data_IF_410715540457
#
_entry.id   IF_410715540457
#
_cell.length_a   1.000
_cell.length_b   1.000
_cell.length_c   1.000
_cell.angle_alpha   90.00
_cell.angle_beta   90.00
_cell.angle_gamma   90.00
#
_symmetry.space_group_name_H-M   'P 1'
#
loop_
_entity.id
_entity.type
_entity.pdbx_description
1 polymer ?
#
# COMPACT_ATOMS: atom_id res chain seq x y z
N UNK A 1 3.62 -10.79 6.35
CA UNK A 1 2.48 -10.58 7.54
C UNK A 1 1.37 -11.53 6.77
N UNK A 2 1.03 -12.01 5.89
CA UNK A 2 -0.12 -12.12 5.05
C UNK A 2 0.30 -13.58 4.79
N UNK A 3 1.14 -13.75 4.77
CA UNK A 3 2.06 -15.33 4.23
C UNK A 3 1.83 -16.31 5.81
N UNK A 4 2.33 -15.50 7.05
CA UNK A 4 2.29 -15.68 8.23
C UNK A 4 1.26 -16.39 8.56
N UNK A 5 0.23 -15.10 8.32
CA UNK A 5 -1.37 -15.40 8.62
C UNK A 5 -2.44 -15.19 6.95
N UNK A 6 -1.87 -16.15 6.55
CA UNK A 6 -3.23 -16.71 5.44
C UNK A 6 -4.33 -16.63 5.90
N UNK A 7 -4.99 -17.52 6.64
CA UNK A 7 -6.04 -17.59 6.71
C UNK A 7 -6.87 -16.03 7.54
N UNK A 8 -6.11 -15.76 8.59
CA UNK A 8 -6.92 -14.40 9.15
C UNK A 8 -7.06 -13.33 8.02
N UNK A 9 -5.66 -13.27 7.25
CA UNK A 9 -6.05 -12.28 6.19
C UNK A 9 -7.23 -12.48 5.27
N UNK A 10 -7.70 -13.90 5.26
CA UNK A 10 -9.20 -14.15 4.49
C UNK A 10 -10.43 -13.76 5.17
N UNK A 11 -10.21 -14.29 6.58
CA UNK A 11 -11.41 -13.50 7.26
C UNK A 11 -11.31 -12.17 7.41
N UNK A 12 -10.47 -11.14 7.81
CA UNK A 12 -10.93 -10.09 8.13
C UNK A 12 -10.88 -9.19 6.82
N UNK A 13 -9.79 -9.25 5.74
CA UNK A 13 -9.48 -9.06 4.39
C UNK A 13 -10.71 -9.13 3.51
N UNK A 14 -11.17 -10.42 3.21
CA UNK A 14 -12.06 -10.90 2.36
C UNK A 14 -13.92 -10.80 2.96
N UNK A 15 -13.35 -11.92 4.32
CA UNK A 15 -15.23 -12.02 4.51
C UNK A 15 -15.58 -10.82 5.15
N UNK A 16 -14.39 -10.22 5.98
CA UNK A 16 -14.64 -9.49 6.58
C UNK A 16 -15.81 -7.96 5.71
N UNK A 17 -14.95 -7.70 4.69
CA UNK A 17 -15.24 -6.63 3.87
C UNK A 17 -17.04 -7.19 3.46
N UNK A 18 -17.09 -8.35 2.58
CA UNK A 18 -18.55 -9.18 2.68
C UNK A 18 -19.15 -9.05 3.83
N UNK A 19 -19.18 -9.33 5.12
CA UNK A 19 -19.85 -9.06 5.95
C UNK A 19 -20.22 -7.70 6.15
N UNK A 20 -19.55 -7.24 5.89
CA UNK A 20 -20.30 -5.37 5.59
C UNK A 20 -20.74 -4.89 4.91
N UNK A 21 -21.05 -5.51 3.13
CA UNK A 21 -21.55 -5.47 2.25
C UNK A 21 -23.12 -6.03 2.56
N UNK A 22 -23.15 -6.70 3.22
CA UNK A 22 -24.48 -8.01 3.60
C UNK A 22 -25.28 -7.03 4.65
N UNK A 23 -24.51 -5.91 5.91
CA UNK A 23 -24.60 -5.42 6.60
C UNK A 23 -25.73 -4.76 6.12
N UNK A 24 -24.87 -3.58 5.34
CA UNK A 24 -25.06 -2.47 4.66
C UNK A 24 -26.59 -2.97 3.85
N UNK A 25 -26.57 -3.77 3.03
CA UNK A 25 -27.73 -4.02 2.15
C UNK A 25 -29.05 -4.58 3.55
N UNK A 26 -28.81 -5.20 4.20
CA UNK A 26 -29.79 -5.67 5.31
C UNK A 26 -30.25 -4.43 5.82
N UNK A 27 -29.52 -3.33 6.60
CA UNK A 27 -30.00 -2.03 7.54
C UNK A 27 -30.01 -0.73 6.86
N UNK A 28 -28.89 -0.71 6.05
CA UNK A 28 -28.79 0.34 5.54
C UNK A 28 -28.20 0.53 3.75
N UNK A 29 -29.31 0.08 3.25
CA UNK A 29 -29.13 0.04 1.56
C UNK A 29 -28.48 1.45 0.85
N UNK A 30 -28.80 2.60 1.58
CA UNK A 30 -28.81 3.89 0.87
C UNK A 30 -27.26 4.46 1.48
N UNK A 31 -26.68 3.53 2.44
CA UNK A 31 -25.66 4.02 2.51
C UNK A 31 -24.41 3.86 1.56
N UNK A 32 -23.50 4.98 1.62
CA UNK A 32 -22.65 5.11 0.37
C UNK A 32 -21.17 4.19 1.04
N UNK A 33 -20.52 3.36 0.05
CA UNK A 33 -19.45 2.61 0.91
C UNK A 33 -18.55 2.95 -0.13
N UNK A 34 -17.07 3.06 0.38
CA UNK A 34 -15.67 2.70 0.04
C UNK A 34 -15.43 1.32 0.03
N UNK A 35 -14.96 1.08 -0.62
CA UNK A 35 -14.15 -0.38 -0.62
C UNK A 35 -12.23 -0.08 -1.40
N UNK A 36 -11.93 -0.57 0.05
CA UNK A 36 -10.21 -0.03 -0.26
C UNK A 36 -9.55 -1.47 -0.87
N UNK A 37 -9.83 -1.27 -2.37
CA UNK A 37 -8.92 -1.93 -3.13
C UNK A 37 -7.67 -1.75 -3.14
N UNK A 38 -6.71 -2.70 -3.73
CA UNK A 38 -5.06 -2.19 -3.98
C UNK A 38 -4.69 -2.50 -5.22
N UNK A 39 -4.09 -1.86 -5.86
CA UNK A 39 -3.07 -2.12 -7.17
C UNK A 39 -1.90 -3.68 -6.71
N UNK A 40 -2.03 -4.25 -5.40
CA UNK A 40 -1.38 -5.71 -5.15
C UNK A 40 -2.39 -6.53 -5.79
N UNK A 41 -3.76 -6.27 -6.35
CA UNK A 41 -4.91 -7.16 -7.12
C UNK A 41 -3.86 -7.39 -8.33
N UNK A 42 -3.42 -6.64 -8.80
CA UNK A 42 -2.78 -6.84 -10.21
C UNK A 42 -1.95 -8.02 -10.66
N UNK A 43 -0.57 -8.19 -9.57
CA UNK A 43 0.22 -8.95 -8.52
C UNK A 43 0.86 -9.22 -10.20
N UNK A 44 1.01 -10.27 -10.63
CA UNK A 44 2.27 -10.39 -11.82
C UNK A 44 1.40 -9.81 -13.00
N UNK A 45 1.55 -8.32 -13.42
CA UNK A 45 1.09 -7.52 -14.33
C UNK A 45 1.08 -7.81 -15.46
N UNK A 46 -0.23 -8.54 -16.13
CA UNK A 46 0.21 -8.98 -17.67
C UNK A 46 0.08 -7.73 -18.84
N UNK A 47 -0.26 -6.41 -18.13
CA UNK A 47 -0.02 -5.28 -19.25
C UNK A 47 -0.03 -3.97 -18.16
N UNK A 48 0.92 -2.54 -18.83
CA UNK A 48 0.90 -1.63 -18.17
C UNK A 48 1.08 -0.62 -18.89
N UNK A 49 0.42 0.83 -18.80
CA UNK A 49 0.11 0.74 -17.67
C UNK A 49 -1.50 0.21 -17.49
N UNK A 50 -1.75 0.12 -15.75
CA UNK A 50 -2.59 -0.79 -15.79
C UNK A 50 -4.07 0.62 -15.50
N UNK A 51 -5.07 -0.11 -15.66
CA UNK A 51 -6.58 0.49 -15.24
C UNK A 51 -7.68 -0.22 -14.78
N UNK A 52 -8.21 -0.15 -14.88
CA UNK A 52 -10.17 -0.28 -14.02
C UNK A 52 -10.06 -1.78 -15.27
N UNK A 53 -9.97 -2.01 -16.39
CA UNK A 53 -10.33 -3.18 -17.10
C UNK A 53 -8.43 -3.97 -17.03
N UNK A 54 -7.56 -3.88 -16.19
CA UNK A 54 -6.78 -4.69 -16.69
C UNK A 54 -7.11 -5.89 -15.72
N UNK A 55 -6.94 -7.06 -16.25
CA UNK A 55 -6.94 -8.63 -15.37
C UNK A 55 -6.12 -8.70 -13.73
N UNK A 56 -6.95 -8.95 -13.34
CA UNK A 56 -5.90 -9.38 -11.52
C UNK A 56 -5.16 -10.37 -11.75
N UNK A 57 -4.36 -10.54 -10.97
CA UNK A 57 -3.45 -11.56 -10.95
C UNK A 57 -2.48 -12.07 -9.53
N UNK A 58 -3.70 -12.37 -8.79
CA UNK A 58 -3.14 -11.95 -7.33
C UNK A 58 -1.73 -12.91 -7.45
N UNK A 59 -1.04 -12.22 -6.45
CA UNK A 59 0.44 -13.30 -6.24
C UNK A 59 0.79 -13.42 -4.65
N UNK A 60 0.46 -13.25 -3.77
CA UNK A 60 -0.19 -13.36 -2.60
C UNK A 60 -1.58 -13.36 -1.79
N UNK A 61 -1.39 -14.06 -0.48
CA UNK A 61 -2.67 -14.03 -0.09
C UNK A 61 -3.50 -12.77 0.50
N UNK A 62 -2.83 -11.52 0.24
CA UNK A 62 -3.36 -10.41 0.71
C UNK A 62 -4.26 -9.94 -0.75
N UNK A 63 -3.08 -9.72 -1.67
CA UNK A 63 -3.80 -9.80 -3.06
C UNK A 63 -5.16 -10.45 -3.54
N UNK A 64 -4.69 -12.10 -3.25
CA UNK A 64 -6.26 -12.99 -2.99
C UNK A 64 -7.30 -11.86 -2.68
N UNK A 65 -7.18 -11.69 -1.30
CA UNK A 65 -8.76 -11.51 -0.49
C UNK A 65 -8.82 -10.05 -0.32
N UNK A 66 -7.88 -9.48 -1.52
CA UNK A 66 -8.71 -7.73 -1.97
C UNK A 66 -9.36 -8.28 -3.24
N UNK A 67 -8.64 -9.17 -3.91
CA UNK A 67 -9.60 -9.19 -5.11
C UNK A 67 -11.08 -9.76 -4.94
N UNK A 68 -11.18 -10.59 -4.03
CA UNK A 68 -12.70 -11.60 -3.62
C UNK A 68 -13.21 -10.25 -2.61
N UNK A 69 -12.76 -9.29 -2.07
CA UNK A 69 -13.54 -8.02 -1.85
C UNK A 69 -14.31 -7.13 -2.45
N UNK A 70 -13.11 -6.78 -3.48
CA UNK A 70 -13.35 -6.23 -5.06
C UNK A 70 -14.37 -6.99 -5.68
N UNK A 71 -14.59 -7.98 -6.15
CA UNK A 71 -15.26 -8.57 -7.18
C UNK A 71 -16.64 -8.67 -6.30
N UNK A 72 -17.29 -8.91 -4.67
CA UNK A 72 -18.60 -9.01 -3.79
C UNK A 72 -18.49 -7.62 -4.37
N UNK A 73 -17.38 -6.24 -3.61
CA UNK A 73 -18.21 -4.91 -3.96
C UNK A 73 -18.85 -4.34 -5.49
N UNK A 74 -18.10 -5.51 -6.86
CA UNK A 74 -18.95 -5.35 -7.72
C UNK A 74 -20.21 -6.11 -8.31
N UNK A 75 -20.39 -7.55 -7.33
CA UNK A 75 -21.59 -8.00 -7.29
C UNK A 75 -22.60 -7.45 -6.71
N UNK A 76 -22.51 -7.17 -5.49
CA UNK A 76 -23.71 -6.09 -4.72
C UNK A 76 -24.07 -4.98 -5.28
N UNK A 77 -22.91 -4.15 -6.10
CA UNK A 77 -23.54 -2.80 -6.58
C UNK A 77 -24.66 -3.04 -7.87
N UNK A 78 -24.02 -4.37 -8.70
CA UNK A 78 -25.18 -4.86 -9.76
C UNK A 78 -26.14 -5.61 -9.93
N UNK A 79 -26.26 -6.39 -8.48
CA UNK A 79 -27.66 -6.90 -8.49
C UNK A 79 -28.45 -6.39 -6.98
N UNK A 80 -28.05 -5.83 -6.04
CA UNK A 80 -28.85 -5.27 -5.43
C UNK A 80 -28.82 -3.68 -4.98
N UNK A 81 -28.05 -2.89 -6.18
CA UNK A 81 -27.93 -1.11 -6.57
C UNK A 81 -27.67 -0.30 -5.19
N UNK A 82 -26.39 -1.46 -4.56
CA UNK A 82 -25.68 -0.79 -3.61
C UNK A 82 -24.73 0.51 -4.24
N UNK A 83 -24.48 1.24 -3.36
CA UNK A 83 -23.32 2.78 -3.96
C UNK A 83 -22.41 2.09 -2.78
N UNK A 84 -21.70 1.14 -3.80
CA UNK A 84 -19.98 0.61 -3.42
C UNK A 84 -19.48 1.39 -4.31
N UNK A 85 -17.76 2.19 -4.23
CA UNK A 85 -17.06 2.86 -5.16
C UNK A 85 -15.96 1.91 -4.35
N UNK A 86 -15.10 1.17 -5.48
CA UNK A 86 -13.99 0.56 -4.85
C UNK A 86 -12.46 1.45 -5.94
N UNK A 87 -11.63 1.70 -4.44
CA UNK A 87 -10.68 2.29 -4.99
C UNK A 87 -9.14 1.46 -5.35
N UNK A 88 -8.84 1.40 -6.09
CA UNK A 88 -7.34 0.39 -6.77
C UNK A 88 -6.30 1.63 -6.79
N UNK A 89 -5.72 1.44 -5.38
CA UNK A 89 -5.16 2.63 -4.79
C UNK A 89 -3.53 1.53 -4.75
N UNK A 90 -2.78 2.74 -5.95
CA UNK A 90 -1.35 2.30 -5.71
C UNK A 90 -0.49 2.88 -4.06
N UNK A 91 0.86 2.80 -4.52
CA UNK A 91 1.20 2.74 -3.08
C UNK A 91 1.16 4.34 -2.44
N UNK A 92 0.61 4.71 -1.21
CA UNK A 92 0.71 5.84 -0.61
C UNK A 92 0.74 5.95 0.69
N UNK A 93 1.85 7.01 0.97
CA UNK A 93 2.74 7.51 1.92
C UNK A 93 2.52 8.77 2.97
N UNK A 94 2.60 8.43 4.13
CA UNK A 94 2.66 9.76 5.02
C UNK A 94 3.50 9.80 5.96
N UNK A 95 3.89 10.70 6.58
CA UNK A 95 4.66 10.61 8.53
C UNK A 95 3.52 9.16 9.10
N UNK A 96 2.91 9.21 9.24
CA UNK A 96 1.55 8.36 9.93
C UNK A 96 2.17 6.52 9.41
N UNK A 97 3.20 6.49 8.40
CA UNK A 97 3.08 5.26 8.26
C UNK A 97 3.54 4.32 8.90
N UNK A 98 3.57 3.21 9.69
CA UNK A 98 4.30 2.66 10.27
C UNK A 98 5.90 2.30 10.19
N UNK A 99 7.04 1.83 10.52
CA UNK A 99 8.39 2.02 10.80
C UNK A 99 8.68 0.77 9.96
N UNK A 100 7.85 -0.55 9.80
CA UNK A 100 7.98 -1.41 8.82
C UNK A 100 8.10 -0.89 7.84
N UNK A 101 7.39 -0.32 6.95
CA UNK A 101 7.08 0.27 5.53
C UNK A 101 8.51 0.87 5.38
N UNK A 102 8.64 0.60 3.92
CA UNK A 102 10.01 1.30 3.14
C UNK A 102 10.24 2.62 3.48
N UNK A 103 8.91 3.41 3.09
CA UNK A 103 9.51 4.90 3.32
C UNK A 103 9.47 5.54 4.73
N UNK A 104 8.74 5.22 5.71
CA UNK A 104 9.48 5.29 7.24
C UNK A 104 10.78 4.50 7.31
N UNK A 105 11.55 3.41 6.96
CA UNK A 105 13.03 3.03 7.30
C UNK A 105 13.61 3.83 6.34
N UNK A 106 13.64 4.27 5.21
CA UNK A 106 14.09 5.20 4.65
C UNK A 106 14.40 6.49 4.93
N UNK A 107 13.23 7.08 5.62
CA UNK A 107 13.45 8.39 6.26
C UNK A 107 14.27 8.74 7.54
N UNK A 108 13.67 7.82 8.35
CA UNK A 108 14.60 7.50 9.36
C UNK A 108 15.99 7.09 9.71
N UNK A 109 16.05 6.40 8.80
CA UNK A 109 17.59 6.06 8.32
C UNK A 109 18.50 7.44 8.08
N UNK A 110 17.96 8.17 7.31
CA UNK A 110 18.17 9.71 6.85
C UNK A 110 18.17 10.41 8.46
N UNK A 111 17.58 10.00 9.24
CA UNK A 111 17.62 11.00 10.45
C UNK A 111 18.58 10.84 11.08
N UNK A 112 18.36 9.44 11.41
CA UNK A 112 19.53 8.45 12.35
C UNK A 112 21.15 8.92 11.50
N UNK A 113 21.51 9.02 10.37
CA UNK A 113 22.62 9.21 9.71
C UNK A 113 23.14 10.84 10.01
N UNK A 114 22.12 11.77 9.61
CA UNK A 114 21.84 13.33 10.40
C UNK A 114 22.09 13.98 11.19
N UNK A 115 21.51 12.64 12.69
CA UNK A 115 22.35 12.70 13.82
C UNK A 115 23.46 12.18 14.51
N UNK A 116 23.94 11.44 13.81
CA UNK A 116 25.34 10.69 14.08
C UNK A 116 24.92 9.47 14.60
N UNK A 117 23.73 8.84 14.87
CA UNK A 117 22.90 7.72 15.50
C UNK A 117 23.94 6.40 14.58
N UNK A 118 24.22 5.96 15.29
CA UNK A 118 24.62 4.43 15.18
C UNK A 118 23.90 3.51 14.49
N UNK A 119 23.78 3.19 15.73
CA UNK A 119 22.55 2.06 16.40
C UNK A 119 20.87 2.47 16.82
N UNK A 120 20.06 2.25 16.43
CA UNK A 120 18.79 3.01 16.23
C UNK A 120 18.15 2.23 17.52
N UNK A 121 16.86 2.66 18.24
CA UNK A 121 16.07 2.09 19.05
C UNK A 121 14.94 1.53 18.33
N UNK A 122 14.42 1.95 17.20
CA UNK A 122 13.78 1.73 16.33
C UNK A 122 14.23 0.32 15.91
N UNK A 123 13.56 -1.05 16.03
CA UNK A 123 13.66 -2.25 15.26
C UNK A 123 12.74 -2.77 13.90
N UNK A 124 13.31 -3.29 13.29
CA UNK A 124 12.60 -4.16 12.24
C UNK A 124 11.88 -5.39 12.77
N UNK A 125 11.06 -6.07 11.88
CA UNK A 125 10.51 -7.32 12.24
C UNK A 125 11.10 -8.81 12.75
N UNK A 126 12.36 -8.60 12.61
CA UNK A 126 13.59 -9.60 13.29
C UNK A 126 13.97 -8.85 14.39
N UNK A 127 13.41 -7.86 14.99
CA UNK A 127 14.19 -7.09 16.26
C UNK A 127 15.15 -6.71 16.49
N UNK A 128 15.75 -6.62 15.26
CA UNK A 128 17.26 -5.90 15.02
C UNK A 128 17.19 -4.32 14.86
N UNK A 129 18.24 -3.73 15.10
CA UNK A 129 18.31 -2.09 15.16
C UNK A 129 17.50 -1.78 13.35
N UNK A 130 16.69 -1.05 13.42
CA UNK A 130 16.60 -0.37 11.44
C UNK A 130 17.72 0.01 11.30
N UNK A 131 18.64 0.84 11.76
CA UNK A 131 19.85 1.22 11.39
C UNK A 131 21.43 0.81 12.39
N UNK A 132 21.87 -0.23 12.13
CA UNK A 132 22.54 -0.44 13.02
C UNK A 132 24.57 -0.45 12.41
N UNK A 133 25.28 0.04 13.38
CA UNK A 133 26.58 0.42 12.76
C UNK A 133 27.01 1.69 11.62
N UNK A 134 25.46 2.51 11.72
CA UNK A 134 25.26 3.47 10.90
C UNK A 134 24.90 3.13 9.73
N UNK A 135 24.19 2.09 9.58
CA UNK A 135 23.75 1.61 8.04
C UNK A 135 22.33 1.19 8.17
N UNK A 136 21.65 1.26 7.26
CA UNK A 136 20.54 1.24 7.65
C UNK A 136 20.30 -0.25 5.86
N UNK A 137 20.20 -1.08 6.29
CA UNK A 137 19.81 -2.46 5.58
C UNK A 137 18.32 -2.31 4.54
N UNK A 138 18.27 -2.83 3.74
CA UNK A 138 17.14 -2.58 2.52
C UNK A 138 17.37 -3.85 1.72
N UNK A 139 15.83 -4.19 1.26
CA UNK A 139 16.28 -5.06 0.27
C UNK A 139 16.59 -4.84 -1.20
N UNK A 140 15.79 -5.29 -2.47
CA UNK A 140 16.26 -4.73 -3.40
C UNK A 140 15.94 -3.54 -3.94
N UNK A 141 17.08 -2.58 -3.79
CA UNK A 141 16.85 -0.98 -4.40
C UNK A 141 16.76 -0.66 -5.57
N UNK A 142 16.60 -1.79 -6.63
CA UNK A 142 16.12 -1.51 -8.07
C UNK A 142 14.69 -1.63 -7.97
N UNK A 143 14.28 -1.90 -7.47
CA UNK A 143 12.21 -2.64 -7.00
C UNK A 143 11.80 -0.89 -6.90
N UNK A 144 10.77 -0.85 -8.04
CA UNK A 144 9.99 0.02 -8.29
C UNK A 144 8.88 -0.05 -8.30
N UNK A 145 8.05 1.26 -7.75
CA UNK A 145 6.83 1.61 -7.52
C UNK A 145 6.32 3.01 -7.84
N UNK A 146 5.06 3.10 -7.86
CA UNK A 146 4.28 4.35 -7.99
C UNK A 146 4.11 5.00 -6.23
N UNK A 147 4.59 5.75 -6.09
CA UNK A 147 4.40 6.24 -4.56
C UNK A 147 3.65 7.96 -4.56
N UNK A 148 2.31 7.78 -3.99
CA UNK A 148 1.85 9.10 -3.97
C UNK A 148 1.69 9.57 -2.08
N UNK A 149 1.37 10.96 -2.38
CA UNK A 149 0.90 11.20 -0.81
C UNK A 149 -0.17 10.55 -0.35
N UNK A 150 -0.77 10.19 0.85
CA UNK A 150 -1.84 10.01 1.68
C UNK A 150 -3.21 10.93 1.34
N UNK A 151 -2.47 12.12 1.57
CA UNK A 151 -3.62 13.15 1.40
C UNK A 151 -4.36 13.46 0.29
N UNK A 152 -3.61 12.87 -1.11
CA UNK A 152 -4.10 13.31 -2.30
C UNK A 152 -4.86 11.50 -2.36
N UNK A 153 -4.85 10.53 -2.34
CA UNK A 153 -5.73 9.50 -2.41
C UNK A 153 -6.89 9.58 -1.32
N UNK A 154 -6.73 10.41 -0.34
CA UNK A 154 -7.89 10.28 0.31
C UNK A 154 -8.73 11.71 -0.05
N UNK A 155 -8.21 12.44 -0.52
CA UNK A 155 -9.40 13.33 -1.71
C UNK A 155 -9.93 12.51 -2.72
N UNK A 156 -9.02 11.72 -3.17
CA UNK A 156 -10.01 10.88 -4.65
C UNK A 156 -10.80 9.72 -4.01
N UNK A 157 -10.85 9.09 -3.20
CA UNK A 157 -11.99 8.35 -1.60
C UNK A 157 -12.75 9.35 -1.96
N UNK A 158 -12.90 11.07 -1.48
CA UNK A 158 -13.62 11.41 -1.08
C UNK A 158 -14.54 11.83 -2.09
N UNK A 159 -13.54 12.20 -3.41
CA UNK A 159 -14.03 12.45 -4.53
C UNK A 159 -15.24 11.17 -5.25
N UNK A 160 -14.59 10.53 -5.24
CA UNK A 160 -15.62 9.03 -5.71
C UNK A 160 -17.03 8.81 -4.92
N UNK A 161 -16.84 9.46 -3.69
CA UNK A 161 -18.09 9.45 -2.73
C UNK A 161 -19.26 10.42 -3.07
N UNK A 162 -18.62 11.39 -3.87
CA UNK A 162 -19.84 12.36 -4.02
C UNK A 162 -20.01 12.06 -5.71
N UNK A 163 -19.75 11.31 -6.58
CA UNK A 163 -20.66 11.13 -7.80
C UNK A 163 -22.07 10.28 -7.71
N UNK A 164 -22.95 10.24 -8.35
CA UNK A 164 -24.28 10.05 -8.81
C UNK A 164 -24.11 8.34 -8.91
N UNK A 165 -23.17 8.13 -9.55
CA UNK A 165 -23.48 6.79 -9.70
C UNK A 165 -21.87 5.80 -9.07
N UNK A 166 -21.90 4.69 -8.61
CA UNK A 166 -20.62 3.98 -8.16
C UNK A 166 -19.90 2.96 -9.03
N UNK A 167 -18.50 3.51 -9.26
CA UNK A 167 -17.77 2.77 -9.97
C UNK A 167 -16.20 2.31 -9.09
N UNK A 168 -15.65 1.48 -10.28
CA UNK A 168 -14.09 1.24 -9.94
C UNK A 168 -13.31 2.19 -10.25
N UNK A 169 -12.02 2.97 -9.77
CA UNK A 169 -11.16 4.37 -9.60
C UNK A 169 -9.50 3.30 -9.34
N UNK A 170 -9.14 3.54 -10.64
CA UNK A 170 -7.19 3.42 -10.48
C UNK A 170 -6.98 4.68 -9.78
N UNK A 171 -6.19 4.61 -8.46
CA UNK A 171 -5.58 5.65 -8.39
C UNK A 171 -4.07 5.50 -8.12
N UNK A 172 -3.50 6.55 -8.62
CA UNK A 172 -1.82 6.32 -8.74
C UNK A 172 -1.23 7.87 -9.21
N UNK A 173 -0.20 7.86 -8.94
CA UNK A 173 0.72 8.95 -9.60
C UNK A 173 1.00 9.13 -10.83
N UNK A 174 1.17 8.07 -11.56
CA UNK A 174 1.25 7.46 -13.25
C UNK A 174 3.19 7.61 -13.14
N UNK A 175 3.98 7.34 -12.06
CA UNK A 175 5.06 7.73 -12.25
C UNK A 175 5.89 6.86 -11.23
N UNK A 176 6.72 5.87 -11.73
CA UNK A 176 7.61 4.79 -10.79
C UNK A 176 8.66 5.38 -10.66
N UNK A 177 9.13 4.82 -9.52
CA UNK A 177 10.85 5.32 -8.72
C UNK A 177 10.84 4.26 -7.79
N UNK A 178 12.43 4.46 -8.05
CA UNK A 178 12.81 2.87 -7.28
C UNK A 178 13.02 3.11 -6.01
N UNK A 179 13.47 2.13 -5.40
CA UNK A 179 13.81 1.98 -4.11
C UNK A 179 15.31 2.95 -3.33
N UNK A 180 16.35 3.11 -4.71
CA UNK A 180 17.24 3.99 -4.59
C UNK A 180 16.81 5.72 -4.62
N UNK A 181 15.70 5.77 -5.68
CA UNK A 181 15.35 7.00 -5.57
C UNK A 181 14.66 8.06 -4.50
N UNK A 182 14.28 7.43 -3.71
CA UNK A 182 13.62 7.45 -1.98
C UNK A 182 14.90 7.40 -1.69
N UNK A 183 15.78 6.82 -1.41
CA UNK A 183 17.19 6.89 -1.03
C UNK A 183 17.46 8.20 -1.42
N UNK A 184 17.76 8.47 -2.33
CA UNK A 184 18.60 9.76 -2.97
C UNK A 184 17.83 10.75 -2.07
N UNK A 185 16.79 10.69 -2.72
CA UNK A 185 15.82 12.04 -1.91
C UNK A 185 15.84 12.17 -0.66
N UNK A 186 15.54 11.14 0.08
CA UNK A 186 15.67 11.31 1.72
C UNK A 186 16.92 11.72 2.42
N UNK A 187 18.11 10.86 1.89
CA UNK A 187 19.28 11.51 2.25
C UNK A 187 19.77 13.04 1.66
N UNK A 188 19.27 13.51 0.49
CA UNK A 188 19.65 14.47 -0.15
C UNK A 188 18.72 15.48 0.58
N UNK A 189 17.96 15.41 1.47
CA UNK A 189 17.40 16.42 2.07
C UNK A 189 17.75 16.86 3.33
N UNK A 190 18.69 15.71 4.10
CA UNK A 190 19.34 15.92 5.28
C UNK A 190 21.04 16.16 4.24
N UNK A 191 21.61 16.58 3.38
CA UNK A 191 22.93 16.85 3.02
C UNK A 191 23.79 15.80 2.65
N UNK A 192 23.46 14.53 2.69
CA UNK A 192 24.02 13.14 2.97
C UNK A 192 23.93 12.25 1.61
N UNK A 193 25.61 11.32 1.26
CA UNK A 193 24.95 10.64 -0.07
C UNK A 193 24.58 9.48 0.92
N UNK A 194 23.44 8.87 0.09
CA UNK A 194 22.49 7.50 0.86
C UNK A 194 23.63 6.53 0.74
N UNK A 195 24.28 5.93 -0.29
CA UNK A 195 25.30 5.38 -0.99
C UNK A 195 26.14 5.21 0.24
N UNK A 196 26.67 6.11 1.42
CA UNK A 196 27.86 5.94 2.54
C UNK A 196 27.28 5.44 3.90
N UNK A 197 25.32 5.65 3.69
CA UNK A 197 24.43 4.80 4.90
C UNK A 197 23.52 3.80 4.35
N UNK A 198 23.65 3.38 3.21
CA UNK A 198 22.58 1.91 3.00
C UNK A 198 22.79 1.13 2.72
N UNK A 199 23.08 -0.03 2.61
CA UNK A 199 23.31 -1.26 2.34
C UNK A 199 21.82 -1.97 1.79
N UNK A 200 21.95 -2.75 0.45
CA UNK A 200 21.60 -3.77 0.06
C UNK A 200 21.31 -5.17 0.63
N UNK A 201 20.76 -5.86 1.35
CA UNK A 201 21.07 -7.00 2.07
C UNK A 201 19.48 -7.88 1.29
N UNK A 202 20.07 -9.15 1.08
CA UNK A 202 19.08 -10.11 0.34
C UNK A 202 18.22 -10.59 0.99
N UNK A 203 18.53 -10.68 2.75
CA UNK A 203 17.44 -10.93 3.43
C UNK A 203 16.37 -10.45 3.13
N UNK A 204 15.92 -9.71 2.75
CA UNK A 204 15.28 -8.26 2.80
C UNK A 204 14.40 -8.10 1.65
#
# INVERSE_FOLDING_TARGET
>A
LSWALALDTGEVTALGAHRLFEAVRRFKPDCRVYQASSSEMYGRVLRSPQDENTPFNPANPYAAAKVYAHQMAAIYRASYGLFICCGILFNHESPWRPMHFLSQKVTYGAACAALGIRDSQALNEEGEPVVKDGRLMLGNLDAARDWGHARDYVEAMWRMMQKSAATDYVIGTGRMRTVRDMCAAAYGRVGLDWRDHVISDPRF
#
